data_IF_851925526973
#
_entry.id   IF_851925526973
#
_cell.length_a   1.000
_cell.length_b   1.000
_cell.length_c   1.000
_cell.angle_alpha   90.00
_cell.angle_beta   90.00
_cell.angle_gamma   90.00
#
_symmetry.space_group_name_H-M   'P 1'
#
loop_
_entity.id
_entity.type
_entity.pdbx_description
1 polymer ?
#
# COMPACT_ATOMS: atom_id res chain seq x y z
N UNK A 1 -32.12 47.19 6.04
CA UNK A 1 -30.66 46.87 6.09
C UNK A 1 -30.11 45.27 6.62
N UNK A 2 -30.27 45.11 7.81
CA UNK A 2 -29.74 44.20 8.81
C UNK A 2 -30.54 42.68 8.06
N UNK A 3 -31.76 43.01 8.58
CA UNK A 3 -32.53 41.40 7.99
C UNK A 3 -32.20 41.03 6.56
N UNK A 4 -32.03 41.47 5.23
CA UNK A 4 -31.27 41.14 4.16
C UNK A 4 -30.37 40.58 4.03
N UNK A 5 -29.00 40.67 4.94
CA UNK A 5 -28.01 40.56 5.28
C UNK A 5 -27.84 38.99 6.02
N UNK A 6 -29.22 39.17 6.98
CA UNK A 6 -28.99 37.81 8.05
C UNK A 6 -29.63 36.59 6.96
N UNK A 7 -30.74 36.71 6.16
CA UNK A 7 -31.66 35.78 4.64
C UNK A 7 -30.44 35.53 3.75
N UNK A 8 -29.40 36.76 3.39
CA UNK A 8 -27.91 36.27 2.69
C UNK A 8 -27.16 35.02 3.04
N UNK A 9 -26.98 35.53 4.60
CA UNK A 9 -25.76 34.45 5.12
C UNK A 9 -26.20 33.45 5.43
N UNK A 10 -27.77 33.27 5.92
CA UNK A 10 -28.13 32.01 6.21
C UNK A 10 -28.67 31.09 4.81
N UNK A 11 -29.13 31.57 3.80
CA UNK A 11 -29.16 31.20 2.49
C UNK A 11 -27.50 30.35 1.73
N UNK A 12 -26.52 31.33 2.17
CA UNK A 12 -24.95 31.06 1.53
C UNK A 12 -24.79 29.93 2.56
N UNK A 13 -25.30 29.90 3.85
CA UNK A 13 -24.78 28.76 4.56
C UNK A 13 -25.49 27.48 4.34
N UNK A 14 -26.81 27.16 3.78
CA UNK A 14 -27.51 26.56 3.39
C UNK A 14 -26.76 25.86 2.28
N UNK A 15 -26.73 26.88 0.92
CA UNK A 15 -25.82 26.47 0.07
C UNK A 15 -24.65 25.89 0.24
N UNK A 16 -23.69 26.13 0.80
CA UNK A 16 -22.59 25.68 1.31
C UNK A 16 -22.55 24.36 1.96
N UNK A 17 -23.72 24.21 2.99
CA UNK A 17 -23.75 23.22 3.48
C UNK A 17 -24.41 21.64 2.71
N UNK A 18 -25.01 21.76 1.66
CA UNK A 18 -26.09 21.21 1.09
C UNK A 18 -24.78 20.66 -0.61
N UNK A 19 -23.87 21.76 -0.80
CA UNK A 19 -22.88 21.49 -1.38
C UNK A 19 -21.58 20.61 -0.94
N UNK A 20 -21.53 20.81 0.75
CA UNK A 20 -20.51 19.90 1.21
C UNK A 20 -21.19 18.82 1.95
N UNK A 21 -22.71 18.51 1.52
CA UNK A 21 -23.06 17.07 1.97
C UNK A 21 -22.99 16.19 0.42
N UNK A 22 -23.34 16.72 -0.57
CA UNK A 22 -22.80 16.87 -2.09
C UNK A 22 -21.82 16.05 -2.39
N UNK A 23 -20.38 16.78 -2.14
CA UNK A 23 -19.33 16.78 -1.63
C UNK A 23 -18.46 15.42 -1.51
N UNK A 24 -19.72 14.79 0.39
CA UNK A 24 -19.24 14.36 1.12
C UNK A 24 -19.46 12.65 0.58
N UNK A 25 -20.34 12.70 -0.07
CA UNK A 25 -21.44 11.49 -0.43
C UNK A 25 -20.32 11.19 -1.96
N UNK A 26 -20.22 11.68 -2.55
CA UNK A 26 -18.63 11.40 -3.85
C UNK A 26 -17.97 10.73 -3.17
N UNK A 27 -17.21 11.25 -2.12
CA UNK A 27 -15.99 10.41 -1.41
C UNK A 27 -16.39 9.10 -0.90
N UNK A 28 -17.42 9.17 -0.40
CA UNK A 28 -18.22 8.10 0.40
C UNK A 28 -18.03 6.93 -0.82
N UNK A 29 -18.92 7.36 -2.20
CA UNK A 29 -18.70 6.60 -3.72
C UNK A 29 -17.64 5.87 -3.93
N UNK A 30 -16.44 6.92 -3.46
CA UNK A 30 -15.02 6.03 -3.79
C UNK A 30 -14.78 5.41 -3.12
N UNK A 31 -14.68 5.41 -1.91
CA UNK A 31 -14.83 4.33 -0.87
C UNK A 31 -15.36 2.40 -1.47
N UNK A 32 -16.59 3.08 -1.62
CA UNK A 32 -18.15 2.12 -2.04
C UNK A 32 -16.55 1.65 -3.39
N UNK A 33 -16.12 2.09 -4.54
CA UNK A 33 -15.52 1.67 -5.53
C UNK A 33 -14.66 0.52 -5.39
N UNK A 34 -13.45 1.23 -4.18
CA UNK A 34 -12.75 0.88 -4.03
C UNK A 34 -12.81 -0.50 -2.91
N UNK A 35 -13.93 -1.23 -2.42
CA UNK A 35 -14.40 -2.04 -1.80
C UNK A 35 -15.30 -3.13 -2.29
N UNK A 36 -15.62 -2.62 -3.94
CA UNK A 36 -16.24 -3.41 -4.73
C UNK A 36 -15.19 -3.98 -5.81
N UNK A 37 -14.01 -3.17 -6.44
CA UNK A 37 -13.11 -3.66 -6.68
C UNK A 37 -12.28 -5.09 -6.22
N UNK A 38 -12.21 -4.90 -4.86
CA UNK A 38 -11.57 -5.85 -3.61
C UNK A 38 -12.97 -6.90 -3.58
N UNK A 39 -14.16 -7.00 -3.32
CA UNK A 39 -14.74 -8.08 -3.23
C UNK A 39 -15.58 -8.90 -4.76
N UNK A 40 -14.93 -8.19 -5.71
CA UNK A 40 -14.92 -8.70 -7.09
C UNK A 40 -13.94 -9.98 -7.38
N UNK A 41 -12.60 -9.06 -6.53
CA UNK A 41 -11.55 -10.13 -6.98
C UNK A 41 -11.67 -11.48 -5.92
N UNK A 42 -12.10 -11.37 -5.18
CA UNK A 42 -12.73 -12.25 -4.06
C UNK A 42 -14.08 -13.02 -4.86
N UNK A 43 -14.77 -12.72 -5.24
CA UNK A 43 -15.92 -13.53 -5.81
C UNK A 43 -15.02 -14.38 -7.32
N UNK A 44 -14.39 -13.76 -7.87
CA UNK A 44 -13.82 -14.34 -8.95
C UNK A 44 -12.82 -15.73 -8.72
N UNK A 45 -12.54 -15.30 -7.37
CA UNK A 45 -11.54 -16.64 -6.48
C UNK A 45 -12.59 -18.08 -6.06
N UNK A 46 -13.66 -17.51 -6.23
CA UNK A 46 -14.54 -18.66 -5.74
C UNK A 46 -15.40 -19.15 -6.96
N UNK A 47 -15.55 -18.13 -8.15
CA UNK A 47 -15.98 -18.68 -9.16
C UNK A 47 -14.85 -18.61 -10.39
N UNK A 48 -13.61 -19.10 -10.65
CA UNK A 48 -12.40 -18.71 -11.34
C UNK A 48 -12.92 -19.37 -12.86
N UNK A 49 -13.94 -20.21 -12.78
CA UNK A 49 -14.26 -20.53 -14.56
C UNK A 49 -15.17 -19.35 -14.93
N UNK A 50 -16.22 -18.95 -14.07
CA UNK A 50 -17.20 -18.08 -14.78
C UNK A 50 -17.16 -16.54 -14.55
N UNK A 51 -15.90 -16.24 -14.07
CA UNK A 51 -15.60 -14.83 -13.64
C UNK A 51 -13.67 -14.54 -13.53
N UNK A 52 -13.37 -14.74 -15.11
CA UNK A 52 -11.56 -15.08 -15.07
C UNK A 52 -11.56 -13.33 -15.12
N UNK A 53 -12.43 -12.73 -15.23
CA UNK A 53 -11.72 -10.85 -16.12
C UNK A 53 -11.90 -10.17 -14.65
N UNK A 54 -12.38 -10.49 -13.35
CA UNK A 54 -12.46 -10.03 -12.48
C UNK A 54 -11.47 -10.34 -11.50
N UNK A 55 -10.53 -11.29 -11.73
CA UNK A 55 -9.34 -12.09 -11.02
C UNK A 55 -8.64 -10.76 -10.59
N UNK A 56 -8.62 -9.63 -11.52
CA UNK A 56 -7.56 -9.01 -11.31
C UNK A 56 -8.31 -7.30 -10.73
N UNK A 57 -9.60 -7.47 -10.26
CA UNK A 57 -10.16 -6.18 -9.73
C UNK A 57 -9.21 -5.73 -8.76
N UNK A 58 -8.73 -6.65 -7.67
CA UNK A 58 -8.14 -6.34 -6.47
C UNK A 58 -6.85 -4.96 -6.75
N UNK A 59 -6.35 -5.14 -8.25
CA UNK A 59 -5.68 -4.43 -8.70
C UNK A 59 -5.65 -2.96 -8.94
N UNK A 60 -6.77 -2.71 -9.25
CA UNK A 60 -7.63 -2.18 -9.85
C UNK A 60 -8.05 -1.30 -8.02
N UNK A 61 -8.83 -2.08 -7.35
CA UNK A 61 -8.99 -1.41 -6.08
C UNK A 61 -7.84 -0.43 -4.82
N UNK A 62 -6.22 -1.41 -5.27
CA UNK A 62 -4.77 -0.98 -4.93
C UNK A 62 -4.65 0.21 -5.70
N UNK A 63 -5.03 0.56 -6.55
CA UNK A 63 -4.70 1.56 -8.22
C UNK A 63 -5.61 2.82 -7.47
N UNK A 64 -6.88 2.44 -7.54
CA UNK A 64 -7.59 3.65 -7.24
C UNK A 64 -7.39 4.21 -4.96
N UNK A 65 -6.99 3.44 -4.81
CA UNK A 65 -6.89 3.56 -2.90
C UNK A 65 -5.52 4.46 -3.51
N UNK A 66 -4.51 3.80 -4.24
CA UNK A 66 -3.03 4.32 -3.78
C UNK A 66 -3.13 5.62 -4.67
N UNK A 67 -3.95 6.24 -5.67
CA UNK A 67 -4.52 7.50 -6.63
C UNK A 67 -4.84 8.45 -5.87
N UNK A 68 -5.82 7.80 -4.99
CA UNK A 68 -6.81 8.69 -3.84
C UNK A 68 -5.96 9.61 -2.87
N UNK A 69 -5.42 8.32 -2.12
CA UNK A 69 -4.16 8.41 -1.02
C UNK A 69 -2.99 9.85 -1.53
N UNK A 70 -2.31 9.17 -2.98
CA UNK A 70 -1.31 10.37 -3.67
C UNK A 70 -1.73 11.94 -3.79
N UNK A 71 -2.87 11.66 -4.09
CA UNK A 71 -3.33 13.14 -5.55
C UNK A 71 -4.37 14.46 -4.78
N UNK A 72 -5.32 13.20 -3.98
CA UNK A 72 -6.25 13.81 -3.26
C UNK A 72 -6.70 13.06 -1.99
N UNK A 73 -5.54 13.03 -1.01
CA UNK A 73 -5.62 12.35 0.45
C UNK A 73 -6.58 13.38 1.82
N UNK A 74 -6.66 14.90 1.40
CA UNK A 74 -7.21 15.84 2.25
C UNK A 74 -8.74 15.66 1.47
N UNK A 75 -9.19 15.55 0.60
CA UNK A 75 -10.50 15.01 -0.11
C UNK A 75 -11.23 13.39 0.31
N UNK A 76 -10.13 12.68 0.04
CA UNK A 76 -10.93 11.22 0.33
C UNK A 76 -10.81 11.01 2.07
N UNK A 77 -9.98 11.28 2.55
CA UNK A 77 -9.86 11.06 4.20
C UNK A 77 -10.24 12.17 4.65
N UNK A 78 -10.91 13.38 4.45
CA UNK A 78 -11.11 14.30 5.05
C UNK A 78 -12.61 14.02 5.38
N UNK A 79 -13.64 13.15 4.46
CA UNK A 79 -14.78 12.64 5.10
C UNK A 79 -14.64 11.87 6.63
N UNK A 80 -13.70 11.14 6.99
CA UNK A 80 -13.28 10.64 7.57
C UNK A 80 -13.02 11.13 9.36
N UNK A 81 -12.85 12.68 9.61
CA UNK A 81 -12.67 13.15 10.23
C UNK A 81 -13.66 14.65 10.58
N UNK A 82 -13.70 14.86 11.70
CA UNK A 82 -14.12 16.39 12.51
C UNK A 82 -13.44 17.40 12.30
N UNK A 83 -13.29 18.05 11.51
CA UNK A 83 -12.51 19.63 11.52
C UNK A 83 -11.38 20.14 10.85
N UNK A 84 -10.71 20.45 11.07
CA UNK A 84 -9.81 20.56 10.01
C UNK A 84 -8.36 20.00 9.18
N UNK A 85 -8.92 19.41 7.99
CA UNK A 85 -7.80 18.48 7.57
C UNK A 85 -6.30 19.02 7.32
N UNK A 86 -5.12 19.04 7.41
CA UNK A 86 -4.41 19.98 7.67
C UNK A 86 -3.16 19.93 6.26
N UNK A 87 -3.25 20.62 5.49
CA UNK A 87 -1.98 19.65 4.88
C UNK A 87 -0.75 18.80 5.10
N UNK A 88 0.07 18.55 6.63
CA UNK A 88 0.45 17.82 7.55
C UNK A 88 -0.30 16.43 7.29
N UNK A 89 -1.44 16.20 7.57
CA UNK A 89 -2.27 14.96 7.66
C UNK A 89 -2.40 14.16 6.59
N UNK A 90 -2.50 15.42 5.16
CA UNK A 90 -2.71 15.05 3.86
C UNK A 90 -1.30 14.45 3.22
N UNK A 91 -0.46 15.25 3.57
CA UNK A 91 1.18 14.69 3.28
C UNK A 91 1.22 13.15 4.07
N UNK A 92 1.26 13.13 5.35
CA UNK A 92 1.56 11.79 5.60
C UNK A 92 1.30 10.40 5.12
N UNK A 93 -0.34 10.61 4.86
CA UNK A 93 -1.24 9.74 3.72
C UNK A 93 -0.63 9.38 2.63
N UNK A 94 0.33 10.11 2.13
CA UNK A 94 0.52 9.88 0.52
C UNK A 94 1.89 9.15 0.75
N UNK A 95 2.49 9.14 1.57
CA UNK A 95 3.87 7.84 1.62
C UNK A 95 2.75 6.40 2.02
N UNK A 96 1.52 6.20 2.23
CA UNK A 96 0.75 5.25 2.29
C UNK A 96 0.59 4.87 0.68
N UNK A 97 0.56 5.52 0.45
CA UNK A 97 0.34 6.13 -1.49
C UNK A 97 1.24 4.68 -2.26
N UNK A 98 2.46 4.98 -1.92
CA UNK A 98 3.63 4.30 -2.83
C UNK A 98 3.28 2.45 -2.67
N UNK A 99 2.89 2.36 -1.60
CA UNK A 99 2.76 0.55 -1.32
C UNK A 99 1.25 0.06 -2.11
N UNK A 100 0.25 0.85 -2.50
CA UNK A 100 -0.40 0.20 -2.96
C UNK A 100 -0.53 0.31 -4.70
N UNK A 101 -0.20 1.64 -5.11
CA UNK A 101 0.52 1.82 -6.15
C UNK A 101 1.89 0.89 -7.08
N UNK A 102 2.47 0.26 -5.96
CA UNK A 102 3.42 -0.77 -5.99
C UNK A 102 2.91 -2.21 -6.29
N UNK A 103 1.74 -2.52 -5.22
CA UNK A 103 0.82 -3.34 -5.32
C UNK A 103 0.31 -3.56 -6.68
N UNK A 104 -0.61 -2.26 -7.05
CA UNK A 104 -1.51 -2.73 -7.97
C UNK A 104 -0.47 -2.94 -9.15
N UNK A 105 0.42 -2.35 -9.34
CA UNK A 105 1.94 -2.24 -10.24
C UNK A 105 2.18 -3.50 -10.35
N UNK A 106 2.17 -5.03 -9.37
CA UNK A 106 2.88 -6.14 -9.45
C UNK A 106 1.72 -6.87 -10.29
N UNK A 107 0.23 -6.59 -9.67
CA UNK A 107 -1.01 -7.57 -9.71
C UNK A 107 -1.17 -7.27 -10.67
N UNK A 108 -0.80 -6.54 -11.76
CA UNK A 108 -0.84 -6.55 -13.25
C UNK A 108 0.14 -6.86 -13.63
N UNK A 109 1.23 -7.35 -13.21
CA UNK A 109 2.42 -7.96 -14.16
C UNK A 109 2.01 -9.13 -15.19
N UNK A 110 2.59 -8.97 -16.29
CA UNK A 110 2.37 -10.14 -17.34
C UNK A 110 3.44 -11.19 -17.35
N UNK A 111 3.93 -11.27 -16.11
CA UNK A 111 4.46 -12.23 -15.74
C UNK A 111 4.21 -13.49 -14.88
N UNK A 112 2.37 -13.05 -14.79
CA UNK A 112 1.40 -13.73 -13.87
C UNK A 112 1.74 -13.23 -12.52
N UNK A 113 0.17 -13.02 -11.74
CA UNK A 113 -0.42 -12.74 -10.79
C UNK A 113 0.35 -13.84 -9.81
N UNK A 114 1.43 -13.49 -9.20
CA UNK A 114 1.93 -14.27 -7.81
C UNK A 114 0.70 -14.52 -6.70
N UNK A 115 -0.28 -15.79 -7.12
CA UNK A 115 -0.85 -16.19 -6.35
C UNK A 115 -0.30 -17.11 -5.18
N UNK A 116 1.04 -17.09 -5.18
CA UNK A 116 2.19 -17.57 -4.35
C UNK A 116 1.78 -17.41 -3.36
N UNK A 117 1.46 -18.30 -2.05
CA UNK A 117 0.95 -18.19 -0.53
C UNK A 117 1.13 -17.27 0.29
N UNK A 118 2.72 -16.90 0.19
CA UNK A 118 3.36 -16.11 0.92
C UNK A 118 3.00 -14.54 0.17
N UNK A 119 2.85 -13.93 -0.37
CA UNK A 119 2.27 -12.86 -1.12
C UNK A 119 1.07 -12.67 -1.03
N UNK A 120 0.03 -13.80 -0.92
CA UNK A 120 -1.07 -12.98 -0.51
C UNK A 120 -1.15 -13.49 1.00
N UNK A 121 -0.40 -13.87 1.79
CA UNK A 121 -0.63 -13.64 3.13
C UNK A 121 0.16 -12.55 3.95
N UNK A 122 1.14 -12.61 3.10
CA UNK A 122 1.93 -11.01 3.21
C UNK A 122 0.56 -9.77 3.33
N UNK A 123 0.29 -9.74 2.02
CA UNK A 123 -0.80 -8.57 1.88
C UNK A 123 -2.60 -8.61 2.99
N UNK A 124 -2.58 -9.91 3.35
CA UNK A 124 -3.61 -10.26 4.73
C UNK A 124 -3.43 -9.98 5.52
N UNK A 125 -1.99 -10.17 6.30
CA UNK A 125 -1.60 -9.55 7.39
C UNK A 125 -1.16 -8.33 7.72
N UNK A 126 -0.94 -7.43 6.12
CA UNK A 126 -0.90 -5.98 6.11
C UNK A 126 -2.05 -5.49 6.40
N UNK A 127 -2.88 -6.50 5.45
CA UNK A 127 -4.18 -5.32 5.78
C UNK A 127 -4.96 -5.47 7.12
N UNK A 128 -4.65 -6.84 7.64
CA UNK A 128 -5.22 -7.16 8.89
C UNK A 128 -4.95 -5.95 9.84
N UNK A 129 -3.23 -5.66 9.75
CA UNK A 129 -2.72 -4.53 10.97
C UNK A 129 -2.93 -3.19 10.56
N UNK A 130 -3.01 -3.36 9.11
CA UNK A 130 -4.10 -1.83 8.79
C UNK A 130 -5.55 -1.35 9.45
N UNK A 131 -6.18 -2.14 9.53
CA UNK A 131 -7.49 -1.95 9.63
C UNK A 131 -7.46 -1.93 11.41
N UNK A 132 -6.80 -3.23 11.92
CA UNK A 132 -6.60 -2.97 13.35
C UNK A 132 -5.91 -1.78 13.79
N UNK A 133 -5.14 -1.03 13.39
CA UNK A 133 -4.68 0.27 13.89
C UNK A 133 -5.35 1.53 13.56
N UNK A 134 -6.92 1.75 12.67
CA UNK A 134 -7.49 2.38 12.47
C UNK A 134 -8.87 2.17 13.57
N UNK A 135 -8.93 0.85 13.86
CA UNK A 135 -9.74 0.58 15.00
C UNK A 135 -9.16 0.74 16.29
N UNK A 136 -7.99 0.60 16.59
CA UNK A 136 -7.39 1.02 17.59
C UNK A 136 -7.48 2.68 17.90
N UNK A 137 -7.03 3.25 17.02
CA UNK A 137 -7.16 4.63 16.60
C UNK A 137 -8.64 5.15 16.98
N UNK A 138 -9.70 4.92 16.39
CA UNK A 138 -10.75 4.71 16.22
C UNK A 138 -10.94 5.30 17.86
N UNK A 139 -10.86 4.02 18.55
CA UNK A 139 -11.22 3.25 19.80
C UNK A 139 -10.82 4.44 20.94
N UNK A 140 -9.17 4.74 20.87
CA UNK A 140 -8.69 5.65 21.49
C UNK A 140 -8.84 7.38 21.56
N UNK A 141 -9.57 7.56 20.22
CA UNK A 141 -9.98 8.89 19.86
C UNK A 141 -10.99 9.15 20.54
N UNK A 142 -12.31 7.81 20.24
CA UNK A 142 -13.38 8.10 21.04
C UNK A 142 -13.24 8.07 22.96
N UNK A 143 -12.38 6.98 23.25
CA UNK A 143 -12.21 6.80 24.80
C UNK A 143 -11.63 8.16 25.97
N UNK A 144 -10.59 8.30 24.78
CA UNK A 144 -9.46 9.38 25.50
C UNK A 144 -9.78 10.87 25.15
N UNK A 145 -10.02 11.48 25.83
CA UNK A 145 -9.35 13.22 25.60
C UNK A 145 -8.27 13.34 25.36
N UNK A 146 -8.14 12.88 23.70
CA UNK A 146 -6.59 12.87 23.00
C UNK A 146 -6.72 14.26 22.26
N UNK A 147 -5.64 14.85 21.95
CA UNK A 147 -5.21 15.95 21.48
C UNK A 147 -5.56 15.62 19.59
N UNK A 148 -6.56 16.32 19.27
CA UNK A 148 -6.70 15.78 17.72
C UNK A 148 -7.79 15.84 17.14
N UNK A 149 -7.91 15.73 15.75
CA UNK A 149 -9.42 15.87 15.23
C UNK A 149 -9.94 14.62 15.78
N UNK A 150 -11.22 15.49 15.78
CA UNK A 150 -12.21 14.32 16.51
C UNK A 150 -12.66 13.04 15.15
N UNK A 151 -13.13 11.65 15.10
CA UNK A 151 -13.49 10.61 14.39
C UNK A 151 -14.73 11.53 14.16
N UNK A 152 -15.16 11.25 12.61
CA UNK A 152 -16.29 11.15 11.87
C UNK A 152 -17.36 9.65 11.98
N UNK A 153 -18.37 10.17 12.07
CA UNK A 153 -19.86 9.11 11.94
C UNK A 153 -18.97 7.77 10.60
N UNK A 154 -18.40 8.56 9.63
CA UNK A 154 -17.91 7.68 8.38
C UNK A 154 -16.69 7.04 8.49
N UNK A 155 -16.16 7.29 9.71
CA UNK A 155 -14.79 6.34 9.99
C UNK A 155 -14.36 5.25 10.00
N UNK A 156 -15.33 4.84 11.01
CA UNK A 156 -15.41 3.11 10.63
C UNK A 156 -15.79 2.58 9.26
N UNK A 157 -16.86 3.09 8.96
CA UNK A 157 -17.01 2.69 7.86
C UNK A 157 -16.11 2.75 6.51
N UNK A 158 -15.25 3.81 6.12
CA UNK A 158 -14.49 3.87 5.38
C UNK A 158 -12.98 2.97 5.87
N UNK A 159 -12.86 2.93 6.68
CA UNK A 159 -11.74 1.86 7.15
C UNK A 159 -12.36 0.53 6.71
N UNK A 160 -13.90 0.03 6.77
CA UNK A 160 -14.09 -1.53 6.14
C UNK A 160 -13.99 -1.29 4.71
N UNK A 161 -14.61 -0.22 4.08
CA UNK A 161 -15.10 -0.14 2.38
C UNK A 161 -13.53 -0.22 1.82
N UNK A 162 -12.05 -0.08 3.07
CA UNK A 162 -11.28 0.39 2.02
C UNK A 162 -10.18 -1.39 2.80
N UNK A 163 -9.80 -0.99 3.91
CA UNK A 163 -8.84 -1.98 4.21
C UNK A 163 -9.84 -3.36 4.76
N UNK A 164 -10.56 -3.25 5.24
CA UNK A 164 -11.57 -4.84 5.60
C UNK A 164 -11.44 -5.27 4.28
N UNK A 165 -12.56 -4.54 2.83
CA UNK A 165 -12.60 -5.34 1.86
C UNK A 165 -11.20 -5.72 1.72
N UNK A 166 -10.30 -5.18 1.79
CA UNK A 166 -8.82 -5.84 1.06
C UNK A 166 -8.82 -7.07 2.10
N UNK A 167 -8.46 -7.05 3.34
CA UNK A 167 -8.44 -8.21 4.25
C UNK A 167 -9.53 -9.20 3.96
N UNK A 168 -10.89 -9.06 3.77
CA UNK A 168 -11.39 -10.32 3.02
C UNK A 168 -11.33 -10.66 1.72
N UNK A 169 -10.68 -9.82 0.55
CA UNK A 169 -10.22 -10.78 -0.74
C UNK A 169 -8.75 -11.42 -0.23
N UNK A 170 -8.03 -10.83 0.41
CA UNK A 170 -6.96 -11.92 0.18
C UNK A 170 -7.17 -12.92 1.61
N UNK A 171 -8.02 -12.81 2.50
CA UNK A 171 -7.95 -14.15 3.57
C UNK A 171 -9.25 -15.20 2.52
N UNK A 172 -9.84 -14.57 1.80
CA UNK A 172 -10.60 -15.77 0.54
C UNK A 172 -9.76 -16.34 -0.42
N UNK A 173 -8.33 -15.77 -0.97
CA UNK A 173 -7.19 -15.83 -1.58
C UNK A 173 -7.00 -17.25 -0.94
N UNK A 174 -6.19 -16.96 0.52
CA UNK A 174 -5.63 -17.21 1.31
C UNK A 174 -6.41 -19.19 1.47
N UNK A 175 -7.36 -18.58 1.49
CA UNK A 175 -8.39 -20.11 1.68
C UNK A 175 -8.88 -21.13 1.01
N UNK A 176 -8.99 -20.48 -0.16
CA UNK A 176 -8.86 -21.12 -1.68
C UNK A 176 -7.88 -21.66 -2.30
N UNK A 177 -6.48 -20.98 -1.50
CA UNK A 177 -5.34 -21.61 -2.54
C UNK A 177 -5.43 -22.83 -1.90
N UNK A 178 -5.03 -23.71 -3.39
CA UNK A 178 -4.17 -25.25 -3.09
C UNK A 178 -3.43 -25.31 -4.30
N UNK A 179 -1.94 -25.87 -3.43
CA UNK A 179 -0.42 -25.78 -3.56
C UNK A 179 -0.77 -27.50 -3.50
N UNK A 180 -0.62 -28.24 -4.77
CA UNK A 180 -0.19 -29.70 -4.82
C UNK A 180 1.56 -29.77 -4.70
N UNK A 181 1.55 -31.41 -3.83
CA UNK A 181 3.33 -31.65 -3.76
C UNK A 181 3.81 -31.27 -5.39
N UNK A 182 3.26 -31.80 -6.09
CA UNK A 182 3.91 -31.61 -7.54
C UNK A 182 4.08 -30.15 -7.95
N UNK A 183 3.31 -29.05 -7.39
CA UNK A 183 3.87 -27.80 -7.96
C UNK A 183 4.98 -27.33 -7.02
N UNK A 184 5.05 -27.89 -5.77
CA UNK A 184 6.27 -27.59 -5.05
C UNK A 184 7.70 -28.20 -5.62
N UNK A 185 7.40 -29.78 -6.05
CA UNK A 185 8.62 -30.40 -6.53
C UNK A 185 8.82 -29.30 -7.82
N UNK A 186 8.12 -29.47 -8.98
CA UNK A 186 8.41 -28.47 -10.02
C UNK A 186 9.00 -27.23 -9.97
N UNK A 187 8.59 -26.41 -8.70
CA UNK A 187 9.20 -25.15 -8.13
C UNK A 187 10.83 -25.76 -8.20
N UNK A 188 11.01 -26.20 -6.76
CA UNK A 188 12.76 -27.03 -6.56
C UNK A 188 13.10 -26.89 -8.03
N UNK A 189 12.74 -27.96 -8.74
CA UNK A 189 13.08 -28.57 -10.03
C UNK A 189 13.70 -27.16 -10.39
N UNK A 190 13.04 -26.35 -11.00
CA UNK A 190 13.12 -25.05 -11.89
C UNK A 190 14.42 -24.16 -10.84
N UNK A 191 14.14 -24.03 -9.98
CA UNK A 191 15.09 -23.51 -9.65
C UNK A 191 16.53 -24.03 -9.55
N UNK A 192 16.58 -25.33 -9.10
CA UNK A 192 17.81 -26.03 -9.37
C UNK A 192 18.25 -25.89 -10.85
N UNK A 193 17.35 -26.20 -11.78
CA UNK A 193 17.79 -25.84 -13.08
C UNK A 193 18.25 -24.44 -13.60
N UNK A 194 18.23 -23.52 -12.58
CA UNK A 194 18.58 -22.08 -13.00
C UNK A 194 19.97 -22.11 -12.79
N UNK A 195 19.97 -22.74 -11.00
CA UNK A 195 21.70 -22.87 -10.89
C UNK A 195 22.78 -23.95 -11.64
N UNK A 196 22.00 -24.76 -12.24
CA UNK A 196 22.65 -25.66 -12.60
C UNK A 196 23.48 -24.94 -14.38
N UNK A 197 22.17 -23.99 -14.70
CA UNK A 197 22.43 -23.34 -16.07
C UNK A 197 23.37 -22.20 -15.82
N UNK A 198 23.88 -22.06 -14.46
CA UNK A 198 24.69 -20.71 -14.50
C UNK A 198 23.93 -18.97 -14.12
N UNK A 199 22.50 -19.49 -14.11
CA UNK A 199 21.18 -18.19 -13.96
C UNK A 199 21.22 -18.02 -12.91
N UNK A 200 21.35 -18.28 -11.92
CA UNK A 200 20.94 -17.89 -10.48
C UNK A 200 21.90 -17.28 -9.87
N UNK A 201 21.75 -16.24 -9.40
CA UNK A 201 22.19 -14.75 -8.50
C UNK A 201 22.70 -14.90 -7.00
N UNK A 202 23.14 -15.58 -6.26
CA UNK A 202 23.39 -15.20 -5.10
C UNK A 202 23.58 -13.05 -4.42
N UNK A 203 24.08 -12.66 -5.51
CA UNK A 203 23.83 -10.99 -5.50
C UNK A 203 22.14 -10.64 -5.34
N UNK A 204 21.66 -11.66 -6.35
CA UNK A 204 20.18 -11.22 -6.17
C UNK A 204 19.66 -11.83 -4.88
N UNK A 205 19.62 -12.94 -4.26
CA UNK A 205 19.43 -13.10 -3.09
C UNK A 205 19.71 -12.99 -1.88
N UNK A 206 20.93 -12.06 -2.14
CA UNK A 206 20.93 -11.28 -1.03
C UNK A 206 20.86 -9.89 -1.18
N UNK A 207 20.17 -9.22 -2.35
CA UNK A 207 19.50 -8.23 -2.13
C UNK A 207 18.02 -8.72 -1.79
N UNK A 208 17.31 -9.33 -2.36
CA UNK A 208 15.90 -9.48 -1.70
C UNK A 208 16.22 -9.40 0.04
N UNK A 209 17.54 -10.50 0.92
CA UNK A 209 17.17 -10.59 2.11
C UNK A 209 17.65 -9.34 2.94
N UNK A 210 18.44 -8.43 2.17
CA UNK A 210 18.54 -6.81 2.52
C UNK A 210 17.53 -5.56 2.44
N UNK A 211 16.45 -5.91 0.95
CA UNK A 211 15.10 -5.80 1.37
C UNK A 211 14.44 -6.18 2.11
N UNK A 212 14.15 -7.27 2.50
CA UNK A 212 13.36 -7.58 3.61
C UNK A 212 13.72 -7.31 4.85
N UNK A 213 14.98 -7.11 5.48
CA UNK A 213 15.91 -6.39 6.93
C UNK A 213 15.39 -4.91 7.30
N UNK A 214 15.46 -3.98 5.96
CA UNK A 214 15.62 -3.00 5.93
C UNK A 214 14.10 -2.43 5.88
N UNK A 215 13.12 -3.27 4.79
CA UNK A 215 11.75 -2.90 5.36
C UNK A 215 10.93 -3.50 6.56
N UNK A 216 11.81 -4.39 7.19
CA UNK A 216 11.49 -4.75 8.56
C UNK A 216 11.58 -3.64 9.79
N UNK A 217 12.92 -3.28 9.32
CA UNK A 217 13.42 -2.23 10.20
C UNK A 217 12.56 -0.73 9.96
N UNK A 218 12.20 -0.47 8.73
CA UNK A 218 11.17 0.55 8.82
C UNK A 218 9.56 0.09 9.19
N UNK A 219 9.62 -0.98 9.13
CA UNK A 219 8.42 -1.08 10.07
C UNK A 219 8.21 -1.66 11.34
N UNK A 220 9.41 -1.66 12.12
CA UNK A 220 9.53 -1.51 13.43
C UNK A 220 9.53 -0.50 13.64
N UNK A 221 10.51 0.33 13.36
CA UNK A 221 10.96 1.68 13.97
C UNK A 221 9.49 2.22 13.68
N UNK A 222 8.66 2.47 12.66
CA UNK A 222 7.19 3.07 12.72
C UNK A 222 6.07 3.05 13.61
N UNK A 223 6.11 1.65 13.65
CA UNK A 223 4.94 0.79 14.35
C UNK A 223 5.02 1.11 15.93
N UNK A 224 6.16 1.16 16.45
CA UNK A 224 7.14 0.41 17.63
C UNK A 224 7.10 2.12 18.63
N UNK A 225 7.59 3.45 17.78
CA UNK A 225 7.91 4.60 17.77
C UNK A 225 7.60 5.57 17.16
N UNK A 226 6.48 5.42 16.54
CA UNK A 226 5.71 6.92 15.32
C UNK A 226 5.74 8.34 15.71
N UNK A 227 5.78 8.57 17.57
CA UNK A 227 5.90 9.52 18.21
C UNK A 227 7.29 10.38 18.01
N UNK A 228 8.22 9.78 18.07
CA UNK A 228 9.54 9.51 18.51
C UNK A 228 10.29 10.13 17.46
N UNK A 229 9.54 9.71 15.95
CA UNK A 229 9.71 9.61 14.34
C UNK A 229 9.59 11.25 13.79
N UNK A 230 7.98 11.14 14.56
CA UNK A 230 7.22 12.58 13.98
C UNK A 230 8.08 13.58 14.75
N UNK A 231 8.23 13.59 16.06
CA UNK A 231 9.06 14.33 16.75
C UNK A 231 10.05 15.04 16.14
N UNK A 232 11.57 14.00 15.63
CA UNK A 232 12.59 14.20 15.39
C UNK A 232 12.72 14.90 13.99
N UNK A 233 11.02 14.86 13.23
CA UNK A 233 11.60 14.68 11.55
C UNK A 233 10.68 15.64 11.46
N UNK A 234 9.65 16.36 12.02
CA UNK A 234 8.33 17.17 11.28
C UNK A 234 9.10 18.56 12.25
N UNK A 235 8.87 19.79 11.73
CA UNK A 235 8.84 21.03 12.39
C UNK A 235 7.96 21.38 13.67
N UNK A 236 8.47 22.01 14.55
CA UNK A 236 7.67 22.20 15.76
C UNK A 236 6.69 22.62 15.86
N UNK A 237 6.71 23.24 14.60
CA UNK A 237 5.62 24.40 14.17
C UNK A 237 4.15 24.14 14.18
N UNK A 238 4.28 22.56 13.74
CA UNK A 238 3.09 21.48 13.62
C UNK A 238 2.90 20.78 14.71
N UNK A 239 1.62 21.17 15.30
CA UNK A 239 0.82 20.21 16.25
C UNK A 239 0.89 19.02 15.72
N UNK A 240 1.30 18.13 16.39
CA UNK A 240 1.63 16.65 16.29
C UNK A 240 -0.17 15.81 17.16
N UNK A 241 -1.25 15.70 16.39
CA UNK A 241 -1.81 14.41 16.77
C UNK A 241 -2.20 13.34 17.07
N UNK A 242 -2.93 12.42 17.44
CA UNK A 242 -3.29 11.12 17.50
C UNK A 242 -3.75 10.45 15.60
N UNK A 243 -3.61 11.27 14.44
CA UNK A 243 -3.89 11.10 13.09
C UNK A 243 -3.02 10.80 12.87
N UNK A 244 -1.91 12.07 13.01
CA UNK A 244 -0.44 11.94 12.63
C UNK A 244 0.03 10.39 13.07
N UNK A 245 -0.04 10.28 14.04
CA UNK A 245 0.58 9.00 14.85
C UNK A 245 -0.01 7.94 13.95
N UNK A 246 -0.88 8.21 13.61
CA UNK A 246 -1.79 6.50 12.88
C UNK A 246 -0.62 6.07 11.39
N UNK A 247 -0.83 7.47 11.02
CA UNK A 247 -0.70 7.31 9.33
C UNK A 247 0.84 6.85 9.25
N UNK A 248 2.04 7.43 10.74
CA UNK A 248 2.85 7.10 10.61
C UNK A 248 3.16 5.40 10.98
N UNK A 249 2.14 5.11 11.50
CA UNK A 249 2.04 3.61 11.88
C UNK A 249 1.70 2.87 10.85
N UNK A 250 0.53 3.54 10.10
CA UNK A 250 0.07 3.04 8.93
C UNK A 250 1.05 2.70 7.84
N UNK A 251 2.20 3.31 7.65
CA UNK A 251 3.55 3.12 6.51
C UNK A 251 3.71 2.20 7.23
N UNK A 252 4.05 2.29 8.71
CA UNK A 252 5.38 1.00 9.15
C UNK A 252 4.70 -0.15 8.42
N UNK A 253 2.91 -0.71 8.92
CA UNK A 253 2.12 -1.92 8.88
C UNK A 253 2.52 -1.96 7.51
N UNK A 254 2.46 -0.76 6.19
CA UNK A 254 2.73 -1.53 4.85
C UNK A 254 3.91 -1.76 4.53
N UNK A 255 4.71 -1.34 4.93
CA UNK A 255 6.25 -1.81 5.46
C UNK A 255 6.66 -3.20 5.75
N UNK A 256 5.53 -3.50 6.67
CA UNK A 256 5.81 -5.22 6.44
C UNK A 256 5.90 -5.99 5.20
N UNK A 257 4.63 -5.67 4.39
CA UNK A 257 4.55 -6.17 3.59
C UNK A 257 5.95 -6.43 2.19
N UNK A 258 6.74 -5.96 2.30
CA UNK A 258 8.05 -6.33 1.33
C UNK A 258 8.63 -6.99 2.99
N UNK A 259 8.94 -6.64 3.60
CA UNK A 259 9.73 -7.23 4.57
C UNK A 259 9.03 -8.81 4.71
N UNK A 260 8.16 -9.79 4.49
CA UNK A 260 7.55 -10.45 4.62
C UNK A 260 8.01 -10.74 2.84
N UNK A 261 7.14 -10.71 1.95
CA UNK A 261 7.52 -10.92 0.43
C UNK A 261 8.88 -10.84 0.24
N UNK A 262 9.52 -10.42 0.21
CA UNK A 262 10.87 -10.69 -0.39
C UNK A 262 11.89 -11.42 -0.24
N UNK A 263 11.53 -12.00 1.44
CA UNK A 263 12.36 -13.32 2.34
C UNK A 263 11.62 -14.62 0.76
N UNK A 264 10.21 -14.53 0.27
CA UNK A 264 9.83 -15.35 -0.70
C UNK A 264 10.32 -15.32 -1.91
N UNK A 265 10.77 -13.60 -2.39
CA UNK A 265 10.69 -13.50 -3.47
C UNK A 265 11.93 -14.39 -4.07
N UNK A 266 12.91 -14.76 -3.55
CA UNK A 266 14.09 -14.90 -3.83
C UNK A 266 14.14 -16.74 -4.63
N UNK A 267 12.63 -17.41 -4.49
CA UNK A 267 11.92 -18.58 -4.79
C UNK A 267 11.10 -18.51 -5.94
N UNK A 268 10.64 -16.87 -6.22
CA UNK A 268 9.75 -16.92 -7.57
C UNK A 268 10.68 -17.12 -9.12
N UNK A 269 9.90 -17.11 -10.38
CA UNK A 269 10.22 -17.43 -11.29
C UNK A 269 11.22 -16.23 -11.55
N UNK A 270 12.42 -15.72 -12.53
CA UNK A 270 13.38 -14.92 -13.11
C UNK A 270 12.19 -13.46 -13.16
N UNK A 271 11.20 -13.64 -13.97
CA UNK A 271 11.06 -12.43 -14.42
C UNK A 271 9.77 -12.27 -13.59
N UNK A 272 9.46 -12.33 -12.74
CA UNK A 272 8.09 -12.37 -11.44
C UNK A 272 9.23 -11.80 -10.40
N UNK A 273 10.47 -11.87 -9.92
CA UNK A 273 11.17 -11.24 -9.37
C UNK A 273 11.50 -9.86 -9.83
N UNK A 274 12.05 -9.81 -11.19
CA UNK A 274 11.80 -8.45 -11.68
C UNK A 274 11.39 -7.79 -11.61
N UNK A 275 9.80 -7.75 -12.34
CA UNK A 275 8.30 -6.94 -11.15
C UNK A 275 7.96 -7.11 -10.21
N UNK A 276 8.68 -7.86 -9.26
CA UNK A 276 8.70 -7.34 -8.18
C UNK A 276 9.65 -6.56 -7.33
N UNK A 277 10.68 -6.70 -8.20
CA UNK A 277 11.84 -5.60 -8.00
C UNK A 277 11.69 -4.11 -7.90
N UNK A 278 10.75 -4.34 -9.36
CA UNK A 278 10.17 -3.27 -10.18
C UNK A 278 8.85 -2.52 -8.99
N UNK A 279 8.44 -2.96 -8.71
CA UNK A 279 7.26 -3.01 -7.73
C UNK A 279 7.88 -2.21 -6.41
N UNK A 280 9.27 -2.70 -5.99
CA UNK A 280 9.93 -2.26 -4.74
C UNK A 280 10.56 -1.17 -5.13
N UNK A 281 10.78 -0.71 -6.56
CA UNK A 281 11.63 0.52 -6.66
C UNK A 281 10.02 1.44 -7.39
N UNK A 282 9.24 1.54 -7.34
CA UNK A 282 8.32 2.48 -7.54
C UNK A 282 8.15 2.99 -6.24
N UNK A 283 7.54 1.68 -5.05
CA UNK A 283 7.62 2.60 -3.57
C UNK A 283 8.40 3.26 -3.10
N UNK A 284 9.85 2.98 -3.26
CA UNK A 284 10.91 3.84 -2.85
C UNK A 284 11.21 5.00 -3.72
N UNK A 285 10.60 5.40 -5.07
CA UNK A 285 10.62 6.40 -6.02
C UNK A 285 9.90 7.29 -5.27
N UNK A 286 8.66 6.95 -4.93
CA UNK A 286 7.28 7.98 -4.71
C UNK A 286 7.74 8.03 -3.28
N UNK A 287 8.01 7.52 -2.34
CA UNK A 287 8.31 7.29 -1.19
C UNK A 287 9.69 8.62 -1.28
N UNK A 288 10.47 8.43 -1.80
CA UNK A 288 11.63 9.54 -2.18
C UNK A 288 10.99 11.10 -2.66
N UNK A 289 10.20 10.75 -3.70
CA UNK A 289 9.71 12.10 -3.88
C UNK A 289 8.86 12.95 -3.27
N UNK A 290 8.01 11.73 -2.22
CA UNK A 290 7.70 12.46 -1.25
C UNK A 290 8.03 13.30 -0.03
N UNK A 291 9.64 12.93 -0.05
CA UNK A 291 10.29 13.62 1.10
C UNK A 291 10.86 14.49 0.36
N UNK A 292 11.50 14.84 -0.74
CA UNK A 292 11.67 15.82 -1.87
C UNK A 292 10.40 17.03 -1.25
N UNK A 293 9.21 16.30 -1.71
CA UNK A 293 8.00 17.47 -2.02
C UNK A 293 7.98 18.06 -0.24
N UNK A 294 7.70 17.23 0.46
CA UNK A 294 8.40 17.44 1.60
C UNK A 294 8.73 18.52 1.81
N UNK A 295 10.38 18.73 1.90
CA UNK A 295 11.28 19.53 2.28
C UNK A 295 11.41 20.77 1.50
N UNK A 296 11.04 20.68 0.03
CA UNK A 296 11.54 21.79 -0.79
C UNK A 296 10.16 22.71 -1.10
N UNK A 297 8.89 21.80 -1.07
CA UNK A 297 7.40 22.79 -1.10
C UNK A 297 6.55 23.01 -0.20
N UNK A 298 6.54 22.16 0.52
CA UNK A 298 5.58 22.33 1.87
C UNK A 298 7.25 22.57 3.26
N UNK A 299 8.15 22.39 3.20
CA UNK A 299 8.52 22.94 4.34
C UNK A 299 8.15 21.93 5.53
N UNK A 300 7.39 21.32 5.81
CA UNK A 300 6.78 20.16 7.02
C UNK A 300 8.22 19.54 7.90
N UNK A 301 9.73 19.46 7.23
CA UNK A 301 10.69 18.90 7.78
C UNK A 301 11.61 19.67 8.55
N UNK A 302 11.49 19.25 9.86
CA UNK A 302 12.61 19.91 10.86
C UNK A 302 13.97 19.66 9.88
N UNK A 303 15.34 20.20 10.45
CA UNK A 303 16.37 19.78 9.73
C UNK A 303 17.03 18.06 10.10
N UNK A 304 16.67 17.48 11.44
CA UNK A 304 17.11 16.26 11.37
C UNK A 304 16.58 15.12 10.62
N UNK A 305 15.38 15.46 9.24
CA UNK A 305 14.91 15.05 8.39
C UNK A 305 16.02 14.50 7.61
N UNK A 306 17.14 15.13 7.17
CA UNK A 306 18.21 14.92 6.50
C UNK A 306 18.36 13.48 6.63
N UNK A 307 18.59 12.86 7.74
CA UNK A 307 19.06 11.68 7.46
C UNK A 307 18.24 10.30 6.86
N UNK A 308 16.96 10.75 7.69
CA UNK A 308 15.70 9.80 6.99
C UNK A 308 16.06 10.03 5.12
N UNK A 309 16.00 10.82 4.71
CA UNK A 309 15.83 11.48 3.60
C UNK A 309 17.17 10.79 2.65
N UNK A 310 18.38 10.99 3.33
CA UNK A 310 19.27 9.87 2.93
C UNK A 310 19.35 8.60 2.81
N UNK A 311 18.61 7.98 4.08
CA UNK A 311 18.38 6.79 4.05
C UNK A 311 17.62 6.04 2.69
N UNK A 312 16.27 7.16 2.79
CA UNK A 312 15.49 6.58 1.34
C UNK A 312 16.16 6.94 0.15
N UNK A 313 17.61 7.96 -0.15
CA UNK A 313 18.00 7.75 -1.40
C UNK A 313 18.88 6.80 -1.33
N UNK A 314 19.47 6.68 -0.61
CA UNK A 314 20.15 4.96 -0.56
C UNK A 314 19.78 3.85 -0.90
N UNK A 315 18.68 3.38 0.03
CA UNK A 315 17.70 2.71 -0.45
C UNK A 315 17.10 2.60 -1.89
N UNK A 316 16.75 3.73 -2.61
CA UNK A 316 16.02 3.87 -3.74
C UNK A 316 17.43 3.45 -4.71
N UNK A 317 18.79 3.54 -4.77
CA UNK A 317 19.74 3.57 -5.29
C UNK A 317 20.12 2.03 -5.28
N UNK A 318 20.07 1.46 -4.09
CA UNK A 318 19.88 0.43 -3.88
C UNK A 318 19.36 -0.68 -5.00
N UNK A 319 17.74 -0.47 -4.67
CA UNK A 319 16.93 -1.10 -5.20
C UNK A 319 16.78 -0.53 -6.79
N UNK A 320 17.36 0.53 -7.45
CA UNK A 320 17.81 0.37 -9.17
C UNK A 320 19.14 -0.23 -9.61
N UNK A 321 19.50 -0.10 -8.48
CA UNK A 321 21.05 -1.90 -8.49
C UNK A 321 20.57 -3.27 -8.78
N UNK A 322 19.85 -3.43 -7.70
CA UNK A 322 19.22 -5.02 -7.97
C UNK A 322 18.34 -5.03 -9.08
N UNK A 323 17.29 -3.95 -9.23
CA UNK A 323 16.66 -4.04 -10.64
C UNK A 323 16.78 -4.05 -11.79
N UNK A 324 18.28 -3.24 -12.11
CA UNK A 324 19.47 -3.46 -13.17
C UNK A 324 20.01 -4.43 -13.44
N UNK A 325 20.30 -5.26 -12.59
CA UNK A 325 20.71 -6.95 -12.33
C UNK A 325 20.04 -7.58 -12.94
N UNK A 326 18.65 -8.05 -11.82
CA UNK A 326 17.70 -8.70 -12.46
C UNK A 326 17.45 -8.55 -13.92
N UNK A 327 17.17 -7.36 -14.53
CA UNK A 327 16.91 -7.24 -15.73
C UNK A 327 17.82 -7.48 -16.84
N UNK A 328 19.01 -6.97 -16.46
CA UNK A 328 19.84 -7.83 -17.08
C UNK A 328 19.86 -9.03 -17.15
N UNK A 329 20.05 -10.01 -16.10
CA UNK A 329 20.42 -11.20 -15.81
C UNK A 329 19.57 -12.22 -16.63
N UNK A 330 18.31 -11.21 -16.41
CA UNK A 330 16.59 -12.59 -16.97
C UNK A 330 16.37 -11.92 -18.39
N UNK A 331 17.36 -11.10 -19.31
CA UNK A 331 16.35 -10.64 -20.45
C UNK A 331 16.32 -11.42 -21.44
N UNK A 332 17.19 -12.61 -21.60
CA UNK A 332 17.13 -13.45 -22.69
C UNK A 332 16.18 -14.53 -22.53
N UNK A 333 15.85 -14.79 -20.63
CA UNK A 333 15.25 -16.23 -20.35
C UNK A 333 13.93 -16.32 -21.43
N UNK A 334 13.63 -17.50 -21.81
CA UNK A 334 12.61 -17.72 -22.42
C UNK A 334 11.58 -17.48 -21.39
N UNK A 335 10.56 -16.81 -21.77
CA UNK A 335 9.19 -16.89 -20.79
C UNK A 335 8.70 -18.81 -20.60
N UNK A 336 8.90 -19.24 -19.52
CA UNK A 336 8.62 -20.68 -19.22
C UNK A 336 7.03 -20.64 -18.99
N UNK A 337 6.28 -21.21 -20.41
CA UNK A 337 5.12 -21.27 -20.27
C UNK A 337 4.35 -22.47 -19.99
N UNK A 338 3.89 -22.46 -18.61
CA UNK A 338 3.46 -23.76 -17.56
C UNK A 338 2.54 -24.57 -18.88
N UNK A 339 3.45 -25.37 -19.39
CA UNK A 339 2.78 -26.67 -20.39
C UNK A 339 1.86 -26.34 -21.25
N UNK A 340 1.51 -26.10 -22.50
CA UNK A 340 1.56 -26.74 -23.50
C UNK A 340 1.00 -28.21 -23.13
N UNK A 341 -0.11 -29.06 -22.95
CA UNK A 341 -0.15 -30.23 -22.54
C UNK A 341 -0.73 -30.78 -24.22
N UNK A 342 -0.09 -30.56 -24.84
CA UNK A 342 -0.25 -31.31 -26.51
C UNK A 342 -1.00 -33.13 -25.97
N UNK A 343 -1.97 -32.54 -26.14
CA UNK A 343 -3.28 -33.82 -25.96
C UNK A 343 -2.12 -34.83 -27.02
N UNK A 344 -1.64 -36.20 -26.22
CA UNK A 344 -1.31 -37.07 -27.27
C UNK A 344 -2.79 -37.81 -28.02
N UNK A 345 -2.18 -37.95 -29.62
CA UNK A 345 -1.88 -38.83 -29.99
C UNK A 345 -1.38 -39.26 -31.06
#
# INVERSE_FOLDING_TARGET
MTFIESTIRQLLSLFSSVLLISRRMWWLFVHAAICVSFLASALATWFPKNLPALRRASSVGHLLLGACLLLTPGYFNGITVQGHFNTLHSFLQAYCSAFHLAIAYFLLSPAGFPDEKPFVFGQAFVALLSLLTKLLTAWHLTEKTTRGLLISDQFILCAFLTDGAWLLCESVKLFTYRKTNQDEIDQMCKRTTLWLEGKGSFYLENAFYIDAAVSLLMAVTHFAFPQHILKIVITSEYLLDSHHIMWCRMFGCLSLLPALCSLSARHLPPQVQTHYLASRLITQVIVFLLNVFGHWYLGVFSPNHISGFMISGFYMSFLFSAFYRASSQYKNLPQITIRQKNKAI
#
